data_IF_187837990421
#
_entry.id   IF_187837990421
#
_cell.length_a   1.000
_cell.length_b   1.000
_cell.length_c   1.000
_cell.angle_alpha   90.00
_cell.angle_beta   90.00
_cell.angle_gamma   90.00
#
_symmetry.space_group_name_H-M   'P 1'
#
loop_
_entity.id
_entity.type
_entity.pdbx_description
1 polymer ?
#
# COMPACT_ATOMS: atom_id res chain seq x y z
N UNK A 1 -47.96 47.03 35.77
CA UNK A 1 -47.50 46.01 36.01
C UNK A 1 -48.16 45.08 34.65
N UNK A 2 -47.20 45.42 33.97
CA UNK A 2 -47.55 44.73 32.07
C UNK A 2 -46.37 43.28 32.24
N UNK A 3 -46.50 42.21 33.01
CA UNK A 3 -46.06 40.94 32.41
C UNK A 3 -45.54 40.41 30.88
N UNK A 4 -46.19 41.28 29.88
CA UNK A 4 -46.12 40.58 28.68
C UNK A 4 -44.71 40.58 27.73
N UNK A 5 -43.96 41.87 28.37
CA UNK A 5 -42.70 42.16 27.38
C UNK A 5 -41.69 41.19 27.76
N UNK A 6 -41.61 40.47 28.46
CA UNK A 6 -40.25 39.46 29.27
C UNK A 6 -40.68 38.08 28.93
N UNK A 7 -41.84 37.54 28.12
CA UNK A 7 -41.51 36.20 27.19
C UNK A 7 -41.33 36.42 25.81
N UNK A 8 -41.37 37.35 25.45
CA UNK A 8 -40.91 37.02 23.69
C UNK A 8 -39.48 37.59 23.08
N UNK A 9 -38.72 38.03 24.39
CA UNK A 9 -36.88 38.25 24.31
C UNK A 9 -36.80 36.70 24.81
N UNK A 10 -37.22 35.81 25.08
CA UNK A 10 -36.74 34.06 25.65
C UNK A 10 -37.11 33.59 25.03
N UNK A 11 -38.03 33.28 23.29
CA UNK A 11 -38.67 32.30 22.33
C UNK A 11 -37.44 32.71 21.22
N UNK A 12 -36.20 33.77 21.11
CA UNK A 12 -35.64 34.24 20.12
C UNK A 12 -34.33 33.52 20.30
N UNK A 13 -33.77 33.35 21.37
CA UNK A 13 -32.22 33.11 21.81
C UNK A 13 -32.27 31.38 21.84
N UNK A 14 -33.13 30.34 21.61
CA UNK A 14 -33.11 29.00 21.71
C UNK A 14 -33.58 27.74 20.46
N UNK A 15 -33.42 28.89 19.63
CA UNK A 15 -33.48 27.74 18.12
C UNK A 15 -32.23 28.03 17.42
N UNK A 16 -31.14 29.09 17.32
CA UNK A 16 -30.24 29.30 16.93
C UNK A 16 -29.05 28.02 17.20
N UNK A 17 -29.41 27.33 18.02
CA UNK A 17 -28.19 26.07 18.83
C UNK A 17 -28.10 24.81 17.90
N UNK A 18 -29.56 24.43 17.06
CA UNK A 18 -29.49 23.53 16.80
C UNK A 18 -29.55 22.56 15.39
N UNK A 19 -29.02 23.65 14.39
CA UNK A 19 -28.46 23.41 13.35
C UNK A 19 -27.37 23.90 12.93
N UNK A 20 -26.38 23.52 13.61
CA UNK A 20 -24.83 22.66 13.09
C UNK A 20 -24.54 21.70 13.75
N UNK A 21 -25.19 20.66 14.09
CA UNK A 21 -24.95 19.35 14.01
C UNK A 21 -24.91 18.46 12.99
N UNK A 22 -25.08 18.61 11.91
CA UNK A 22 -25.23 17.89 10.61
C UNK A 22 -24.37 18.28 9.51
N UNK A 23 -23.36 18.30 9.44
CA UNK A 23 -22.00 17.93 8.41
C UNK A 23 -20.64 17.96 8.66
N UNK A 24 -20.55 17.28 9.72
CA UNK A 24 -18.81 16.85 10.21
C UNK A 24 -19.06 15.63 9.29
N UNK A 25 -19.14 15.64 7.98
CA UNK A 25 -18.22 14.68 7.25
C UNK A 25 -16.66 14.43 7.37
N UNK A 26 -17.05 13.60 8.72
CA UNK A 26 -15.49 12.77 9.45
C UNK A 26 -15.20 11.99 8.29
N UNK A 27 -14.69 12.31 6.65
CA UNK A 27 -13.92 11.91 6.47
C UNK A 27 -12.71 11.88 7.21
N UNK A 28 -12.05 11.09 8.28
CA UNK A 28 -10.81 10.73 8.90
C UNK A 28 -10.75 9.73 8.03
N UNK A 29 -9.70 10.51 6.67
CA UNK A 29 -8.99 10.51 6.25
C UNK A 29 -7.97 10.43 6.51
N UNK A 30 -7.21 9.46 7.58
CA UNK A 30 -6.07 9.26 8.40
C UNK A 30 -4.96 9.48 7.70
N UNK A 31 -4.01 10.40 7.82
CA UNK A 31 -3.23 10.75 6.80
C UNK A 31 -1.97 9.27 6.89
N UNK A 32 -2.37 8.81 5.93
CA UNK A 32 -1.53 7.45 5.64
C UNK A 32 -0.19 7.20 5.66
N UNK A 33 0.85 7.34 6.82
CA UNK A 33 1.78 7.50 6.60
C UNK A 33 2.75 6.81 6.60
N UNK A 34 3.28 6.32 5.33
CA UNK A 34 3.73 5.34 4.51
C UNK A 34 5.73 5.39 5.20
N UNK A 35 5.79 4.32 5.56
CA UNK A 35 7.02 4.01 5.76
C UNK A 35 8.07 3.13 4.75
N UNK A 36 9.43 3.18 5.09
CA UNK A 36 9.97 2.48 4.63
C UNK A 36 9.85 1.10 4.54
N UNK A 37 9.35 -0.10 3.01
CA UNK A 37 9.09 -0.83 2.99
C UNK A 37 7.73 -1.15 2.89
N UNK A 38 6.89 -0.34 3.00
CA UNK A 38 5.60 -0.51 3.22
C UNK A 38 5.55 -1.09 1.51
N UNK A 39 4.31 -2.33 1.25
CA UNK A 39 3.95 -2.56 -0.11
C UNK A 39 2.61 -2.32 -0.28
N UNK A 40 2.64 -1.71 -1.14
CA UNK A 40 1.57 -0.86 -1.88
C UNK A 40 1.27 -1.92 -2.86
N UNK A 41 -0.08 -2.27 -2.96
CA UNK A 41 -0.44 -3.13 -3.93
C UNK A 41 -2.15 -3.17 -3.72
N UNK A 42 -2.41 -3.30 -5.28
CA UNK A 42 -3.60 -2.92 -6.02
C UNK A 42 -4.21 -3.54 -6.63
N UNK A 43 -5.68 -3.42 -6.96
CA UNK A 43 -6.69 -4.33 -7.50
C UNK A 43 -6.64 -3.22 -8.96
N UNK A 44 -6.30 -1.97 -9.21
CA UNK A 44 -6.97 -1.26 -10.10
C UNK A 44 -6.49 -1.11 -11.67
N UNK A 45 -6.21 -2.76 -11.85
CA UNK A 45 -5.52 -2.94 -13.42
C UNK A 45 -6.64 -3.66 -14.36
N UNK A 46 -6.33 -3.21 -15.81
CA UNK A 46 -7.24 -3.45 -16.88
C UNK A 46 -6.59 -4.61 -17.33
N UNK A 47 -5.83 -6.05 -16.75
CA UNK A 47 -5.65 -7.38 -17.55
C UNK A 47 -4.77 -7.31 -18.30
N UNK A 48 -3.29 -6.67 -17.77
CA UNK A 48 -1.98 -6.94 -17.71
C UNK A 48 -1.07 -7.01 -16.57
N UNK A 49 -1.62 -8.04 -15.44
CA UNK A 49 -1.13 -8.10 -14.13
C UNK A 49 -1.32 -9.40 -13.55
N UNK A 50 -2.43 -10.44 -14.06
CA UNK A 50 -3.54 -11.23 -13.87
C UNK A 50 -4.05 -11.46 -12.38
N UNK A 51 -3.87 -10.50 -11.41
CA UNK A 51 -4.54 -9.79 -10.86
C UNK A 51 -4.16 -8.62 -9.64
N UNK A 52 -3.83 -7.55 -10.36
CA UNK A 52 -3.05 -6.45 -9.21
C UNK A 52 -1.56 -6.23 -9.73
N UNK A 53 -1.25 -5.03 -8.76
CA UNK A 53 0.13 -4.30 -9.20
C UNK A 53 0.75 -3.96 -7.74
N UNK A 54 2.14 -4.33 -7.56
CA UNK A 54 3.02 -3.99 -6.68
C UNK A 54 3.80 -2.72 -6.40
N UNK A 55 4.08 -2.24 -5.83
CA UNK A 55 4.90 -1.04 -5.30
C UNK A 55 5.56 -1.44 -3.99
N UNK A 56 7.46 -0.62 -3.70
CA UNK A 56 7.43 -0.94 -2.48
C UNK A 56 7.91 0.83 -2.56
N UNK A 57 7.06 0.87 -0.94
CA UNK A 57 7.50 2.68 -0.63
C UNK A 57 8.65 3.00 -0.30
N UNK A 58 9.81 3.69 -1.19
CA UNK A 58 11.30 4.00 -0.93
C UNK A 58 11.64 4.94 0.29
N UNK A 59 10.49 5.84 0.75
CA UNK A 59 11.04 6.80 1.46
C UNK A 59 10.41 8.23 0.97
N UNK A 60 10.59 9.25 1.33
CA UNK A 60 10.14 10.69 0.49
C UNK A 60 9.20 10.78 0.04
N UNK A 61 8.06 10.27 0.20
CA UNK A 61 6.70 9.98 -0.63
C UNK A 61 6.87 9.05 -1.78
N UNK A 62 7.80 8.53 -2.40
CA UNK A 62 8.37 8.12 -3.60
C UNK A 62 8.25 6.42 -3.00
N UNK A 63 7.60 5.69 -3.77
CA UNK A 63 7.47 4.21 -4.33
C UNK A 63 7.70 4.18 -5.89
N UNK A 64 8.76 3.07 -5.74
CA UNK A 64 9.15 1.80 -6.33
C UNK A 64 8.58 0.68 -7.14
N UNK A 65 7.94 0.57 -8.14
CA UNK A 65 7.54 -0.24 -9.22
C UNK A 65 7.94 -0.88 -10.67
N UNK A 66 7.40 -1.93 -11.18
CA UNK A 66 7.75 -2.55 -12.49
C UNK A 66 6.50 -2.60 -13.27
N UNK A 67 6.03 -1.72 -13.88
CA UNK A 67 4.66 -1.61 -14.28
C UNK A 67 3.80 -2.31 -14.90
N UNK A 68 4.55 -2.89 -16.32
CA UNK A 68 3.80 -3.83 -17.12
C UNK A 68 5.27 -4.35 -18.25
N UNK A 69 5.04 -4.73 -19.02
CA UNK A 69 5.73 -5.44 -20.43
C UNK A 69 6.15 -3.80 -20.81
N UNK A 70 7.44 -4.48 -21.34
CA UNK A 70 7.66 -3.13 -22.17
C UNK A 70 8.56 -2.13 -21.10
N UNK A 71 8.37 -2.01 -19.93
CA UNK A 71 8.35 -1.07 -18.96
C UNK A 71 9.86 -1.20 -17.87
N UNK A 72 10.54 -0.20 -17.85
CA UNK A 72 11.51 -0.93 -16.79
C UNK A 72 11.04 -0.79 -15.19
N UNK A 73 12.20 -0.78 -14.17
CA UNK A 73 11.67 -0.52 -13.21
C UNK A 73 11.48 1.54 -12.84
N UNK A 74 10.61 1.82 -12.18
CA UNK A 74 10.70 3.29 -12.00
C UNK A 74 10.20 3.48 -10.59
N UNK A 75 10.37 5.00 -10.73
CA UNK A 75 9.92 5.52 -9.15
C UNK A 75 8.91 6.55 -9.90
N UNK A 76 7.61 6.81 -8.47
CA UNK A 76 6.84 7.43 -8.76
C UNK A 76 6.43 7.88 -7.50
N UNK A 77 6.06 9.34 -7.44
CA UNK A 77 5.19 9.76 -5.95
C UNK A 77 3.93 8.97 -5.71
N UNK A 78 4.04 8.86 -4.01
CA UNK A 78 3.00 8.48 -3.87
C UNK A 78 1.69 8.93 -3.84
N UNK A 79 1.56 10.01 -4.22
CA UNK A 79 0.19 10.72 -4.46
C UNK A 79 -0.35 10.24 -6.07
N UNK A 80 0.67 9.72 -6.65
CA UNK A 80 0.83 9.94 -7.92
C UNK A 80 0.47 8.82 -8.20
N UNK A 81 0.73 7.44 -7.43
CA UNK A 81 0.41 6.30 -7.12
C UNK A 81 -1.20 5.80 -6.66
N UNK A 82 -1.86 6.88 -5.94
CA UNK A 82 -2.94 6.93 -5.12
C UNK A 82 -3.74 7.20 -6.16
N UNK A 83 -3.66 7.67 -7.20
CA UNK A 83 -4.13 8.82 -8.05
C UNK A 83 -4.45 7.81 -9.20
N UNK A 84 -3.22 6.94 -9.36
CA UNK A 84 -3.55 5.71 -10.85
C UNK A 84 -4.00 4.56 -10.53
N UNK A 85 -4.17 4.24 -8.90
CA UNK A 85 -4.49 3.14 -8.49
C UNK A 85 -5.37 3.07 -7.20
N UNK A 86 -6.49 3.73 -7.26
CA UNK A 86 -7.53 4.30 -6.21
C UNK A 86 -7.70 3.19 -5.17
N UNK A 87 -7.47 1.43 -5.93
CA UNK A 87 -8.16 0.46 -5.18
C UNK A 87 -6.40 0.06 -4.70
N UNK A 88 -5.58 0.69 -3.79
CA UNK A 88 -4.96 0.12 -2.91
C UNK A 88 -4.75 0.30 -1.40
N UNK A 89 -4.63 -1.02 -1.26
CA UNK A 89 -4.14 -2.04 0.15
C UNK A 89 -2.53 -1.52 0.30
N UNK A 90 -2.08 -1.28 1.97
CA UNK A 90 -0.95 -1.32 2.13
C UNK A 90 -0.38 -2.22 3.33
N UNK A 91 0.77 -2.88 2.64
CA UNK A 91 0.78 -3.73 4.12
C UNK A 91 2.37 -3.29 4.36
N UNK A 92 2.93 -3.84 5.75
CA UNK A 92 3.74 -3.12 6.29
C UNK A 92 4.70 -4.20 7.51
N UNK A 93 6.16 -4.71 7.10
CA UNK A 93 6.49 -5.35 8.01
C UNK A 93 6.43 -4.85 9.42
N UNK A 94 6.27 -6.00 10.46
CA UNK A 94 6.26 -5.89 11.83
C UNK A 94 7.31 -4.84 12.87
N UNK A 95 8.59 -5.36 11.92
CA UNK A 95 10.32 -4.89 12.16
C UNK A 95 10.29 -4.14 11.21
N UNK A 96 10.83 -2.59 11.58
CA UNK A 96 11.00 -1.54 10.91
C UNK A 96 12.56 -1.46 10.24
N UNK A 97 13.35 -1.97 10.39
CA UNK A 97 14.71 -2.76 10.37
C UNK A 97 14.54 -2.86 9.12
N UNK A 98 14.41 -4.19 9.34
CA UNK A 98 13.56 -4.76 7.88
C UNK A 98 13.06 -4.08 6.97
N UNK A 99 12.00 -3.44 6.96
CA UNK A 99 11.36 -2.61 6.01
C UNK A 99 12.53 -1.24 5.25
N UNK A 100 13.04 -0.46 6.32
CA UNK A 100 14.29 0.06 6.16
C UNK A 100 15.44 -0.47 5.14
N UNK A 101 15.92 -1.71 5.23
CA UNK A 101 16.58 -2.19 4.37
C UNK A 101 15.89 -3.25 3.70
N UNK A 102 15.14 -3.10 3.46
CA UNK A 102 13.99 -4.24 1.44
C UNK A 102 14.41 -2.27 1.15
N UNK A 103 13.73 -1.71 1.81
CA UNK A 103 13.92 -0.19 0.67
C UNK A 103 14.66 0.33 -0.08
N UNK A 104 15.89 0.28 0.66
CA UNK A 104 17.01 0.57 0.48
C UNK A 104 17.82 -0.47 -0.32
N UNK A 105 17.40 -1.96 -0.09
CA UNK A 105 17.67 -2.92 -1.24
C UNK A 105 16.90 -2.89 -2.87
N UNK A 106 15.70 -2.17 -2.57
CA UNK A 106 14.80 -1.59 -3.78
C UNK A 106 15.52 -0.69 -4.74
N UNK A 107 16.16 0.20 -3.85
CA UNK A 107 16.94 1.78 -4.57
C UNK A 107 18.14 1.03 -5.02
N UNK A 108 18.88 0.05 -4.36
CA UNK A 108 20.35 -0.37 -4.85
C UNK A 108 20.41 -1.43 -6.15
N UNK A 109 18.92 -1.94 -6.07
CA UNK A 109 19.00 -3.18 -7.11
C UNK A 109 17.97 -2.86 -8.35
N UNK A 110 17.42 -2.01 -8.37
CA UNK A 110 16.38 -1.71 -9.29
C UNK A 110 16.35 0.35 -9.40
N UNK A 111 16.64 0.94 -8.70
CA UNK A 111 15.69 2.06 -9.29
C UNK A 111 17.00 2.49 -10.60
N UNK A 112 16.92 3.19 -11.53
CA UNK A 112 17.05 3.71 -12.41
C UNK A 112 17.47 2.43 -13.35
N UNK A 113 17.62 1.29 -13.53
CA UNK A 113 18.16 0.08 -13.76
C UNK A 113 17.05 -0.53 -15.15
N UNK A 114 17.67 -0.65 -16.40
CA UNK A 114 16.64 -0.88 -17.44
C UNK A 114 16.62 -2.85 -17.70
N UNK A 115 16.16 -3.32 -16.58
CA UNK A 115 16.03 -4.54 -15.95
C UNK A 115 14.29 -4.82 -16.75
N UNK A 116 14.53 -5.46 -18.38
CA UNK A 116 12.98 -5.95 -18.31
C UNK A 116 12.19 -6.79 -17.76
N UNK A 117 10.50 -5.92 -18.38
CA UNK A 117 9.64 -6.78 -17.58
C UNK A 117 9.01 -8.51 -17.96
N UNK A 118 9.54 -9.56 -17.04
CA UNK A 118 8.76 -10.41 -17.62
C UNK A 118 8.80 -11.40 -16.49
N UNK A 119 7.82 -12.26 -16.08
CA UNK A 119 7.50 -13.14 -15.20
C UNK A 119 8.26 -14.28 -15.40
N UNK A 120 8.72 -14.87 -14.45
CA UNK A 120 10.03 -15.72 -14.74
C UNK A 120 9.55 -16.57 -13.35
N UNK A 121 9.86 -18.05 -13.30
CA UNK A 121 9.92 -19.08 -12.17
C UNK A 121 10.73 -19.39 -11.10
N UNK A 122 11.93 -17.89 -11.43
CA UNK A 122 12.93 -18.08 -10.02
C UNK A 122 13.38 -16.46 -9.86
N UNK A 123 12.44 -15.79 -8.50
CA UNK A 123 12.70 -14.66 -8.63
C UNK A 123 13.84 -14.23 -7.22
N UNK A 124 14.51 -14.85 -7.62
CA UNK A 124 16.36 -14.29 -7.44
C UNK A 124 17.10 -14.19 -8.72
N UNK A 125 16.39 -14.33 -10.03
CA UNK A 125 17.28 -13.92 -10.81
C UNK A 125 16.60 -12.89 -11.76
N UNK A 126 17.21 -11.56 -11.17
CA UNK A 126 17.06 -10.17 -11.52
C UNK A 126 17.34 -9.49 -12.60
N UNK A 127 17.22 -11.12 -13.40
CA UNK A 127 18.06 -10.62 -14.99
C UNK A 127 16.68 -9.98 -15.88
N UNK A 128 15.83 -10.25 -15.33
CA UNK A 128 14.36 -9.84 -15.99
C UNK A 128 13.38 -9.50 -14.67
N UNK A 129 12.48 -8.81 -14.78
CA UNK A 129 11.43 -8.46 -12.75
C UNK A 129 10.33 -7.91 -13.57
N UNK A 130 9.01 -8.19 -12.75
CA UNK A 130 7.75 -8.14 -12.26
C UNK A 130 7.39 -7.28 -11.31
N UNK A 131 6.59 -6.60 -10.80
CA UNK A 131 6.14 -6.15 -9.61
C UNK A 131 6.12 -6.54 -8.51
N UNK A 132 5.66 -7.77 -7.88
CA UNK A 132 5.56 -8.25 -7.01
C UNK A 132 7.29 -8.98 -6.70
N UNK A 133 7.80 -9.26 -7.81
CA UNK A 133 9.25 -10.03 -7.66
C UNK A 133 10.37 -8.64 -7.37
N UNK A 134 9.77 -7.15 -7.46
CA UNK A 134 10.62 -6.40 -6.56
C UNK A 134 10.70 -6.56 -5.01
N UNK A 135 9.48 -6.53 -4.96
CA UNK A 135 9.21 -6.45 -3.49
C UNK A 135 9.68 -7.69 -3.00
N UNK A 136 9.27 -8.60 -3.47
CA UNK A 136 9.80 -10.05 -2.77
C UNK A 136 11.63 -10.04 -3.13
N UNK A 137 12.21 -9.65 -3.84
CA UNK A 137 14.16 -9.64 -4.10
C UNK A 137 14.27 -8.72 -2.91
N UNK A 138 13.86 -7.26 -2.72
CA UNK A 138 13.87 -6.59 -1.63
C UNK A 138 14.01 -6.92 -0.44
N UNK A 139 13.29 -7.65 0.07
CA UNK A 139 13.10 -8.46 1.25
C UNK A 139 14.09 -9.68 1.47
N UNK A 140 14.00 -10.55 0.55
CA UNK A 140 14.91 -11.46 0.62
C UNK A 140 16.38 -11.18 0.49
N UNK A 141 16.46 -10.12 0.14
CA UNK A 141 18.04 -9.54 0.01
C UNK A 141 18.27 -8.71 1.70
N UNK A 142 17.39 -8.32 1.88
CA UNK A 142 17.30 -7.44 3.25
C UNK A 142 16.78 -9.09 4.41
N UNK A 143 17.09 -10.34 3.73
CA UNK A 143 17.31 -11.27 4.68
C UNK A 143 16.10 -12.01 5.38
N UNK A 144 15.01 -11.63 4.69
CA UNK A 144 13.43 -12.27 4.90
C UNK A 144 13.33 -12.52 3.28
N UNK A 145 13.19 -14.18 3.41
CA UNK A 145 12.67 -15.24 2.50
C UNK A 145 11.07 -15.14 2.64
N UNK A 146 10.04 -14.53 1.88
CA UNK A 146 8.45 -14.62 1.65
C UNK A 146 7.90 -15.99 1.17
N UNK A 147 7.32 -16.36 2.10
CA UNK A 147 6.82 -17.67 1.73
C UNK A 147 5.38 -18.17 1.21
N UNK A 148 4.88 -18.46 0.81
CA UNK A 148 3.43 -18.75 0.15
C UNK A 148 3.05 -20.22 0.58
N UNK A 149 1.72 -20.43 1.19
CA UNK A 149 1.23 -22.04 1.16
C UNK A 149 1.40 -22.86 -0.20
N UNK A 150 1.72 -23.63 -0.36
CA UNK A 150 1.59 -24.64 -1.40
C UNK A 150 1.42 -26.11 -1.33
N UNK A 151 -0.03 -26.22 -1.44
CA UNK A 151 -0.33 -27.90 -0.87
C UNK A 151 -0.26 -28.01 0.79
N UNK A 152 -0.82 -27.02 1.02
CA UNK A 152 -0.46 -27.23 3.45
C UNK A 152 1.03 -26.76 3.78
N UNK A 153 2.07 -26.71 2.75
CA UNK A 153 3.55 -26.18 3.44
C UNK A 153 3.64 -25.17 3.25
N UNK A 154 4.25 -24.12 3.61
CA UNK A 154 5.02 -22.70 4.00
C UNK A 154 6.36 -23.14 2.65
N UNK A 155 6.70 -22.70 1.96
CA UNK A 155 7.81 -22.93 0.43
C UNK A 155 8.10 -21.39 0.15
N UNK A 156 8.96 -21.23 -0.43
CA UNK A 156 9.46 -19.56 -0.93
C UNK A 156 9.17 -20.23 -2.18
N UNK A 157 8.32 -19.32 -2.85
CA UNK A 157 7.43 -19.48 -4.17
C UNK A 157 8.68 -19.36 -5.48
N UNK A 158 8.00 -20.01 -6.61
CA UNK A 158 8.96 -19.62 -7.85
C UNK A 158 8.40 -18.77 -8.68
N UNK A 159 7.16 -18.27 -8.13
CA UNK A 159 6.61 -17.24 -8.82
C UNK A 159 5.79 -16.25 -7.44
N UNK A 160 5.66 -14.92 -7.06
CA UNK A 160 5.43 -14.76 -6.50
C UNK A 160 4.05 -13.58 -7.06
N UNK A 161 2.43 -13.92 -6.96
CA UNK A 161 1.17 -13.49 -6.70
C UNK A 161 1.07 -12.26 -6.42
N UNK A 162 0.83 -10.75 -7.15
CA UNK A 162 0.76 -9.96 -6.12
C UNK A 162 0.14 -9.79 -4.82
N UNK A 163 -0.75 -10.41 -5.09
CA UNK A 163 -2.01 -10.62 -3.45
C UNK A 163 -1.13 -11.87 -3.10
N UNK A 164 -0.22 -11.87 -3.15
CA UNK A 164 0.47 -12.80 -1.75
C UNK A 164 0.71 -12.08 -0.48
N UNK A 165 1.16 -10.35 -0.83
CA UNK A 165 1.32 -9.48 0.14
C UNK A 165 -0.30 -8.71 0.72
N UNK A 166 -0.94 -9.42 0.15
CA UNK A 166 -2.82 -8.63 1.16
C UNK A 166 -3.34 -10.31 1.21
N UNK A 167 -3.23 -11.52 1.01
CA UNK A 167 -3.63 -12.50 1.66
C UNK A 167 -2.97 -12.56 3.01
N UNK A 168 -4.37 -12.64 3.77
CA UNK A 168 -4.63 -12.16 5.41
C UNK A 168 -3.27 -13.56 6.18
N UNK A 169 -3.35 -14.66 5.31
CA UNK A 169 -1.94 -15.95 5.76
C UNK A 169 -1.02 -15.56 5.76
N UNK A 170 -0.89 -15.52 4.30
CA UNK A 170 0.79 -15.09 3.84
C UNK A 170 0.95 -13.90 4.61
N UNK A 171 0.60 -12.70 4.58
CA UNK A 171 1.06 -11.57 5.69
C UNK A 171 1.14 -11.76 7.30
N UNK A 172 0.29 -12.44 7.74
CA UNK A 172 0.74 -12.83 9.01
C UNK A 172 1.97 -13.75 8.91
N UNK A 173 1.75 -14.68 8.27
CA UNK A 173 2.82 -15.77 8.67
C UNK A 173 4.53 -14.99 8.10
N UNK A 174 4.69 -14.00 7.20
CA UNK A 174 5.89 -13.42 6.63
C UNK A 174 5.59 -12.29 8.02
N UNK A 175 5.17 -11.81 8.81
CA UNK A 175 5.86 -11.65 9.98
C UNK A 175 5.33 -10.01 9.32
N UNK A 176 3.81 -9.46 8.69
CA UNK A 176 3.96 -8.23 8.12
C UNK A 176 2.11 -7.77 8.29
N UNK A 177 1.77 -7.30 8.43
CA UNK A 177 1.05 -6.38 9.35
C UNK A 177 -0.25 -5.58 8.03
N UNK A 178 -1.25 -5.41 8.18
CA UNK A 178 -2.19 -4.30 7.63
C UNK A 178 -2.14 -2.92 7.94
N UNK A 179 -2.20 -1.65 6.84
CA UNK A 179 -1.61 -0.44 7.46
C UNK A 179 -3.10 0.41 7.07
N UNK A 180 -3.63 -0.57 5.78
CA UNK A 180 -4.61 -0.23 5.25
C UNK A 180 -5.89 -1.09 5.06
N UNK A 181 -6.77 -2.07 5.07
CA UNK A 181 -7.64 -2.71 5.31
C UNK A 181 -8.72 -2.17 4.39
N UNK A 182 -8.75 -1.20 3.31
CA UNK A 182 -9.28 -0.56 2.27
C UNK A 182 -9.27 -0.64 1.21
N UNK A 183 -9.70 -1.55 0.13
CA UNK A 183 -9.80 -1.27 -1.29
C UNK A 183 -10.62 -0.59 -2.10
#
# INVERSE_FOLDING_TARGET
>A
MNRNNIFIKILFITSFAMILAIVSNHNQTFALTYKKGDVLTTRSTSASGLTGHNGIYIGNGKVLDTPRVHHYPRVMSVKKWIKSYPKTKVTRPKNSSLGNKAANNAVKYFKGKKIPYKVTPNPKNIKKTYCSEIVWYSYYKAGKQYMIPEHGVWLPPSIVAPYAFVNKQDVKHNGFKFVDNKW
#
